data_IF_608748027997
#
_entry.id   IF_608748027997
#
_cell.length_a   1.000
_cell.length_b   1.000
_cell.length_c   1.000
_cell.angle_alpha   90.00
_cell.angle_beta   90.00
_cell.angle_gamma   90.00
#
_symmetry.space_group_name_H-M   'P 1'
#
loop_
_entity.id
_entity.type
_entity.pdbx_description
1 polymer ?
#
# COMPACT_ATOMS: atom_id res chain seq x y z
N UNK A 1 11.57 -13.44 -24.60
CA UNK A 1 12.13 -11.85 -24.13
C UNK A 1 11.19 -11.43 -22.74
N UNK A 2 12.22 -11.93 -22.29
CA UNK A 2 11.38 -11.00 -20.75
C UNK A 2 12.29 -10.30 -20.16
N UNK A 3 11.65 -8.88 -20.70
CA UNK A 3 11.85 -7.50 -20.19
C UNK A 3 11.63 -7.34 -18.93
N UNK A 4 13.47 -7.57 -18.26
CA UNK A 4 13.26 -6.99 -16.89
C UNK A 4 12.99 -5.40 -16.42
N UNK A 5 12.08 -5.77 -15.87
CA UNK A 5 11.16 -4.35 -15.55
C UNK A 5 12.31 -3.58 -14.88
N UNK A 6 12.86 -2.23 -15.41
CA UNK A 6 13.77 -1.82 -14.74
C UNK A 6 13.31 -0.89 -13.42
N UNK A 7 13.91 -1.23 -12.61
CA UNK A 7 13.49 -0.51 -10.73
C UNK A 7 13.78 1.13 -11.50
N UNK A 8 13.15 1.48 -12.77
CA UNK A 8 13.28 3.18 -12.69
C UNK A 8 12.62 3.94 -11.25
N UNK A 9 13.71 4.31 -10.93
CA UNK A 9 13.49 5.57 -9.55
C UNK A 9 12.67 6.51 -10.22
N UNK A 10 11.18 6.35 -9.46
CA UNK A 10 9.96 6.87 -9.47
C UNK A 10 8.70 6.32 -10.36
N UNK A 11 9.21 4.86 -10.65
CA UNK A 11 8.56 4.23 -11.57
C UNK A 11 7.31 3.50 -10.49
N UNK A 12 5.85 3.30 -10.42
CA UNK A 12 5.01 2.90 -9.69
C UNK A 12 4.75 1.24 -10.12
N UNK A 13 5.00 0.45 -9.15
CA UNK A 13 4.50 -1.07 -9.93
C UNK A 13 2.92 -0.74 -10.60
N UNK A 14 3.07 -1.43 -11.68
CA UNK A 14 2.08 -1.14 -12.80
C UNK A 14 0.59 -2.61 -12.33
N UNK A 15 1.93 -3.20 -11.70
CA UNK A 15 0.62 -4.44 -11.41
C UNK A 15 0.32 -4.37 -10.10
N UNK A 16 -0.96 -4.06 -9.79
CA UNK A 16 -1.21 -4.55 -8.18
C UNK A 16 -0.88 -5.65 -7.58
N UNK A 17 -0.46 -5.73 -6.38
CA UNK A 17 -0.10 -7.69 -5.87
C UNK A 17 -1.14 -7.60 -4.28
N UNK A 18 -1.50 -8.50 -4.96
CA UNK A 18 -2.11 -8.98 -4.10
C UNK A 18 -1.89 -8.80 -2.14
N UNK A 19 -2.19 -7.90 -1.40
CA UNK A 19 -1.96 -7.84 0.08
C UNK A 19 -1.28 -9.44 0.86
N UNK A 20 -0.21 -9.21 1.31
CA UNK A 20 -0.08 -10.43 1.70
C UNK A 20 -0.10 -10.59 3.48
N UNK A 21 0.21 -11.62 4.43
CA UNK A 21 -0.23 -11.65 5.73
C UNK A 21 0.73 -10.01 6.54
N UNK A 22 1.65 -9.88 6.22
CA UNK A 22 3.06 -8.69 5.78
C UNK A 22 2.10 -7.50 6.27
N UNK A 23 1.35 -7.57 5.20
CA UNK A 23 1.09 -6.01 4.32
C UNK A 23 -0.45 -6.15 5.19
N UNK A 24 -1.01 -7.12 5.75
CA UNK A 24 -2.35 -7.06 6.57
C UNK A 24 -1.81 -6.49 8.06
N UNK A 25 -0.95 -7.04 8.57
CA UNK A 25 -0.33 -6.88 10.02
C UNK A 25 -0.09 -4.57 9.81
N UNK A 26 1.33 -4.54 8.76
CA UNK A 26 1.04 -3.31 8.46
C UNK A 26 0.25 -2.33 8.64
N UNK A 27 -1.02 -2.71 7.99
CA UNK A 27 -2.44 -2.19 7.85
C UNK A 27 -3.04 -2.16 9.01
N UNK A 28 -2.98 -3.10 10.20
CA UNK A 28 -3.66 -3.20 11.00
C UNK A 28 -2.40 -2.04 12.00
N UNK A 29 -1.41 -1.91 12.08
CA UNK A 29 -0.87 -0.88 12.99
C UNK A 29 -1.19 0.30 12.90
N UNK A 30 -1.00 0.41 11.33
CA UNK A 30 -1.54 2.06 10.79
C UNK A 30 -2.69 2.30 11.05
N UNK A 31 -3.84 1.04 11.18
CA UNK A 31 -5.40 1.53 11.13
C UNK A 31 -5.32 2.87 11.95
N UNK A 32 -5.18 2.81 13.30
CA UNK A 32 -5.52 3.84 13.77
C UNK A 32 -5.12 5.29 13.75
N UNK A 33 -4.45 5.16 12.85
CA UNK A 33 -3.35 6.49 12.57
C UNK A 33 -4.52 6.77 11.32
N UNK A 34 -5.05 5.85 10.27
CA UNK A 34 -5.52 5.92 9.33
C UNK A 34 -7.32 6.14 9.21
N UNK A 35 -7.44 5.72 10.68
CA UNK A 35 -8.89 6.07 11.27
C UNK A 35 -9.13 7.63 12.12
N UNK A 36 -7.72 8.10 12.75
CA UNK A 36 -7.98 9.46 12.98
C UNK A 36 -7.56 10.45 11.81
N UNK A 37 -7.03 10.25 10.77
CA UNK A 37 -6.51 10.99 9.56
C UNK A 37 -7.69 10.89 8.51
N UNK A 38 -8.64 10.06 8.14
CA UNK A 38 -9.99 10.06 7.90
C UNK A 38 -11.25 10.23 8.75
N UNK A 39 -11.08 10.54 9.68
CA UNK A 39 -12.58 11.19 10.99
C UNK A 39 -13.00 10.24 11.16
N UNK A 40 -12.90 8.63 10.75
CA UNK A 40 -13.66 7.69 10.75
C UNK A 40 -13.45 6.33 10.98
N UNK A 41 -14.40 5.66 11.23
CA UNK A 41 -13.79 3.97 12.43
C UNK A 41 -14.17 3.20 11.19
N UNK A 42 -12.94 2.29 10.42
CA UNK A 42 -12.87 1.59 10.05
C UNK A 42 -13.37 -0.30 10.50
N UNK A 43 -14.42 -0.61 10.85
CA UNK A 43 -14.70 -2.40 11.45
C UNK A 43 -13.65 -3.08 11.07
N UNK A 44 -13.64 -3.18 9.73
CA UNK A 44 -12.16 -4.18 8.44
C UNK A 44 -11.69 -3.43 7.50
N UNK A 45 -10.31 -3.45 8.43
CA UNK A 45 -9.25 -2.79 7.93
C UNK A 45 -8.06 -3.84 6.75
N UNK A 46 -9.11 -4.47 6.05
CA UNK A 46 -8.43 -5.39 5.31
C UNK A 46 -7.57 -5.15 3.67
N UNK A 47 -6.64 -5.42 3.69
CA UNK A 47 -5.54 -4.73 2.53
C UNK A 47 -6.19 -5.94 1.40
N UNK A 48 -6.77 -4.94 0.30
CA UNK A 48 -6.66 -6.32 -1.13
C UNK A 48 -5.78 -6.41 -2.06
N UNK A 49 -5.33 -5.28 -2.27
CA UNK A 49 -3.65 -5.08 -3.04
C UNK A 49 -3.17 -3.76 -2.83
N UNK A 50 -1.80 -3.65 -2.92
CA UNK A 50 -1.42 -2.63 -2.79
C UNK A 50 -0.04 -3.18 -4.04
N UNK A 51 0.82 -1.48 -3.93
CA UNK A 51 1.49 -1.11 -5.44
C UNK A 51 2.35 -0.42 -4.66
N UNK A 52 3.67 -0.25 -5.05
CA UNK A 52 4.84 -0.03 -4.18
C UNK A 52 5.53 1.24 -5.85
N UNK A 53 5.89 2.18 -5.10
CA UNK A 53 7.06 3.19 -6.00
C UNK A 53 8.32 3.20 -5.26
N UNK A 54 9.26 3.03 -6.38
CA UNK A 54 10.34 3.05 -5.49
C UNK A 54 11.55 4.83 -6.14
N UNK A 55 11.18 5.25 -4.63
CA UNK A 55 12.14 7.38 -4.95
C UNK A 55 13.13 6.77 -3.99
N UNK A 56 13.39 8.07 -3.18
CA UNK A 56 14.66 8.74 -2.07
C UNK A 56 13.72 7.79 -1.14
N UNK A 57 13.37 6.37 -1.00
CA UNK A 57 12.29 5.55 0.28
C UNK A 57 11.73 4.73 -1.21
N UNK A 58 10.68 3.56 -0.15
CA UNK A 58 9.92 3.08 -0.83
C UNK A 58 8.50 3.53 -0.24
N UNK A 59 7.64 4.10 -1.32
CA UNK A 59 6.33 4.09 -0.90
C UNK A 59 5.35 3.36 -1.46
N UNK A 60 4.63 2.93 -0.15
CA UNK A 60 3.88 1.91 -0.32
C UNK A 60 1.99 2.31 -0.49
N UNK A 61 1.45 1.90 -1.41
CA UNK A 61 0.15 2.67 -1.70
C UNK A 61 -0.83 1.55 -1.72
N UNK A 62 -1.44 1.15 -0.32
CA UNK A 62 -2.30 0.28 -0.45
C UNK A 62 -3.62 0.42 -0.45
N UNK A 63 -4.66 -0.30 -1.08
CA UNK A 63 -5.31 -0.31 -1.75
C UNK A 63 -6.53 -1.07 -1.05
N UNK A 64 -7.41 -0.14 0.11
CA UNK A 64 -8.36 -0.68 0.72
C UNK A 64 -9.61 0.00 0.00
N UNK A 65 -10.76 -1.17 0.80
CA UNK A 65 -12.72 -0.72 -0.22
C UNK A 65 -12.66 0.76 0.11
N UNK A 66 -11.91 1.53 1.20
CA UNK A 66 -12.16 2.96 1.38
C UNK A 66 -11.08 3.94 1.58
N UNK A 67 -10.20 3.20 1.42
CA UNK A 67 -8.39 4.49 2.01
C UNK A 67 -7.67 3.94 1.20
N UNK A 68 -7.06 5.05 0.94
CA UNK A 68 -5.86 4.80 0.35
C UNK A 68 -4.75 5.26 1.54
N UNK A 69 -3.62 4.57 1.81
CA UNK A 69 -2.80 4.71 2.62
C UNK A 69 -1.55 4.85 1.98
N UNK A 70 -0.53 5.95 1.82
CA UNK A 70 0.47 6.08 1.54
C UNK A 70 1.47 6.20 2.60
N UNK A 71 2.44 5.11 2.90
CA UNK A 71 3.37 4.66 3.90
C UNK A 71 4.80 5.12 2.98
N UNK A 72 5.49 6.06 3.52
CA UNK A 72 7.00 6.72 3.19
C UNK A 72 7.98 6.56 4.17
#
# INVERSE_FOLDING_TARGET
>A
MSCGKEMMCGGMSDVPTEADEKIQTICDGVKAAAEEKAGKKYEVFKAKSYTSQVVAGTNYFIKNNTVFIRIT
#
